data_IF_516047006944
#
_entry.id   IF_516047006944
#
_cell.length_a   1.000
_cell.length_b   1.000
_cell.length_c   1.000
_cell.angle_alpha   90.00
_cell.angle_beta   90.00
_cell.angle_gamma   90.00
#
_symmetry.space_group_name_H-M   'P 1'
#
loop_
_entity.id
_entity.type
_entity.pdbx_description
1 polymer ?
#
# COMPACT_ATOMS: atom_id res chain seq x y z
N UNK A 1 -6.89 18.09 -22.94
CA UNK A 1 -5.93 17.92 -21.41
C UNK A 1 -6.41 17.37 -20.70
N UNK A 2 -8.16 18.05 -20.39
CA UNK A 2 -8.71 16.99 -19.03
C UNK A 2 -8.82 15.11 -19.10
N UNK A 3 -8.70 14.45 -20.19
CA UNK A 3 -8.75 13.54 -20.57
C UNK A 3 -7.43 12.93 -20.32
N UNK A 4 -6.27 13.15 -20.52
CA UNK A 4 -5.23 13.03 -20.18
C UNK A 4 -4.66 12.51 -19.19
N UNK A 5 -5.10 13.83 -18.15
CA UNK A 5 -4.61 13.79 -16.73
C UNK A 5 -5.92 13.28 -16.02
N UNK A 6 -6.87 12.61 -16.06
CA UNK A 6 -8.34 11.61 -15.81
C UNK A 6 -7.63 10.18 -15.76
N UNK A 7 -6.82 9.67 -17.05
CA UNK A 7 -6.76 8.79 -17.27
C UNK A 7 -5.24 8.34 -16.53
N UNK A 8 -3.93 9.56 -16.26
CA UNK A 8 -3.20 9.18 -15.39
C UNK A 8 -3.43 9.31 -14.20
N UNK A 9 -4.28 9.61 -13.71
CA UNK A 9 -4.78 9.83 -12.03
C UNK A 9 -5.16 8.41 -11.61
N UNK A 10 -6.11 8.24 -12.87
CA UNK A 10 -6.85 6.81 -12.52
C UNK A 10 -6.04 5.37 -13.02
N UNK A 11 -4.51 5.89 -13.50
CA UNK A 11 -3.38 4.88 -12.95
C UNK A 11 -2.79 4.78 -12.11
N UNK A 12 -2.50 5.80 -11.37
CA UNK A 12 -1.78 6.10 -10.11
C UNK A 12 -2.72 5.55 -8.63
N UNK A 13 -4.19 6.23 -9.19
CA UNK A 13 -5.11 5.74 -8.26
C UNK A 13 -5.20 3.79 -7.84
N UNK A 14 -5.15 3.49 -9.24
CA UNK A 14 -5.14 2.04 -9.36
C UNK A 14 -3.88 1.66 -9.19
N UNK A 15 -3.07 1.44 -9.04
CA UNK A 15 -1.56 1.40 -8.81
C UNK A 15 -1.58 1.02 -7.29
N UNK A 16 -1.82 2.72 -6.71
CA UNK A 16 -1.71 2.85 -5.23
C UNK A 16 -2.80 1.72 -4.65
N UNK A 17 -4.19 2.09 -4.89
CA UNK A 17 -5.04 1.17 -4.31
C UNK A 17 -4.73 -0.12 -3.99
N UNK A 18 -3.82 -0.59 -5.21
CA UNK A 18 -3.27 -2.04 -5.44
C UNK A 18 -2.45 -2.67 -4.23
N UNK A 19 -1.24 -1.67 -4.10
CA UNK A 19 -0.30 -1.60 -3.08
C UNK A 19 -0.72 -1.75 -1.84
N UNK A 20 -1.67 -0.86 -2.00
CA UNK A 20 -2.15 -0.97 0.05
C UNK A 20 -3.35 -1.59 0.19
N UNK A 21 -4.03 -2.05 -1.01
CA UNK A 21 -4.74 -3.82 -0.66
C UNK A 21 -3.65 -4.40 -0.25
N UNK A 22 -2.74 -4.91 -0.49
CA UNK A 22 -2.01 -5.69 -0.34
C UNK A 22 -1.30 -5.71 1.01
N UNK A 23 -0.61 -4.66 1.17
CA UNK A 23 -0.37 -4.28 3.11
C UNK A 23 -1.39 -4.53 3.89
N UNK A 24 -2.99 -4.61 3.42
CA UNK A 24 -3.99 -4.94 4.25
C UNK A 24 -3.97 -6.33 4.29
N UNK A 25 -3.82 -6.61 3.20
CA UNK A 25 -4.11 -8.11 3.33
C UNK A 25 -2.99 -9.13 3.98
N UNK A 26 -1.30 -8.43 3.93
CA UNK A 26 -0.66 -8.98 4.51
C UNK A 26 -0.61 -8.57 6.15
N UNK A 27 -0.62 -7.43 7.03
CA UNK A 27 -1.64 -6.85 7.92
C UNK A 27 -2.88 -7.99 8.56
N UNK A 28 -3.72 -7.75 7.72
CA UNK A 28 -4.96 -9.28 8.15
C UNK A 28 -4.37 -10.46 8.53
N UNK A 29 -3.17 -11.24 7.70
CA UNK A 29 -2.78 -11.99 7.79
C UNK A 29 -1.61 -12.37 9.53
N UNK A 30 -1.07 -11.09 9.82
CA UNK A 30 -0.26 -10.64 10.44
C UNK A 30 -1.31 -10.97 12.14
N UNK A 31 -2.29 -10.21 11.72
CA UNK A 31 -3.58 -10.35 12.79
C UNK A 31 -3.46 -11.92 13.40
N UNK A 32 -4.13 -12.24 12.28
CA UNK A 32 -4.69 -13.74 12.60
C UNK A 32 -3.69 -14.94 12.98
N UNK A 33 -2.42 -14.88 11.95
CA UNK A 33 -1.47 -15.55 12.99
C UNK A 33 -0.90 -15.39 14.26
N UNK A 34 -0.39 -14.02 14.38
CA UNK A 34 0.50 -13.43 15.52
C UNK A 34 0.04 -13.22 16.83
N UNK A 35 -1.43 -12.64 16.51
CA UNK A 35 -2.53 -12.36 17.44
C UNK A 35 -3.79 -13.04 17.66
N UNK A 36 -3.47 -13.96 17.46
CA UNK A 36 -4.59 -14.70 17.41
C UNK A 36 -5.68 -14.62 18.34
N UNK A 37 -4.46 -14.15 19.59
CA UNK A 37 -5.65 -14.12 20.97
C UNK A 37 -6.36 -13.21 21.10
N UNK A 38 -6.60 -11.89 20.27
CA UNK A 38 -6.88 -10.88 20.59
C UNK A 38 -7.85 -10.18 19.26
N UNK A 39 -8.56 -10.76 20.03
CA UNK A 39 -10.33 -10.95 19.19
C UNK A 39 -10.93 -9.23 18.33
N UNK A 40 -10.13 -8.03 19.06
CA UNK A 40 -10.55 -7.16 18.50
C UNK A 40 -9.64 -7.17 16.67
N UNK A 41 -8.51 -7.88 16.85
CA UNK A 41 -7.57 -7.76 15.90
C UNK A 41 -7.87 -8.42 14.68
N UNK A 42 -8.53 -9.37 15.18
CA UNK A 42 -8.93 -10.47 14.35
C UNK A 42 -10.75 -10.67 13.87
N UNK A 43 -11.17 -9.32 14.06
CA UNK A 43 -12.36 -9.18 13.53
C UNK A 43 -12.57 -8.73 12.25
N UNK A 44 -13.68 -9.30 11.51
CA UNK A 44 -13.59 -8.54 10.38
C UNK A 44 -13.98 -7.17 9.88
N UNK A 45 -14.88 -6.83 11.34
CA UNK A 45 -15.18 -4.89 10.99
C UNK A 45 -13.81 -4.64 11.21
N UNK A 46 -13.21 -4.57 11.88
CA UNK A 46 -11.56 -3.97 11.41
C UNK A 46 -11.13 -3.73 9.61
N UNK A 47 -11.25 -5.03 9.43
CA UNK A 47 -10.40 -5.23 8.43
C UNK A 47 -11.33 -4.35 7.38
N UNK A 48 -12.95 -4.00 7.37
CA UNK A 48 -13.78 -3.04 7.02
C UNK A 48 -13.34 -1.82 7.02
N UNK A 49 -13.04 -1.37 8.04
CA UNK A 49 -12.66 0.19 8.41
C UNK A 49 -11.20 0.50 7.69
N UNK A 50 -10.62 -0.74 7.81
CA UNK A 50 -9.26 -0.30 6.86
C UNK A 50 -9.10 -0.44 5.56
N UNK A 51 -10.07 -0.97 5.00
CA UNK A 51 -10.06 -0.56 3.53
C UNK A 51 -10.77 0.56 3.09
N UNK A 52 -11.86 1.32 4.05
CA UNK A 52 -12.57 2.62 3.69
C UNK A 52 -10.87 3.58 4.26
N UNK A 53 -10.33 3.24 5.46
CA UNK A 53 -9.15 4.33 5.16
C UNK A 53 -8.43 3.98 4.71
N UNK A 54 -8.00 3.40 3.38
CA UNK A 54 -6.91 3.08 2.73
C UNK A 54 -7.57 3.62 1.83
N UNK A 55 -8.87 3.77 1.21
CA UNK A 55 -9.11 4.58 0.03
C UNK A 55 -9.20 5.98 0.37
N UNK A 56 -9.20 6.65 1.48
CA UNK A 56 -9.51 7.82 2.12
C UNK A 56 -7.71 8.35 2.06
N UNK A 57 -7.23 7.49 2.49
CA UNK A 57 -5.35 7.51 2.12
C UNK A 57 -4.99 7.77 0.64
N UNK A 58 -5.07 6.53 0.39
CA UNK A 58 -5.22 6.92 -1.73
C UNK A 58 -5.39 8.28 -1.91
N UNK A 59 -6.77 8.36 -1.89
CA UNK A 59 -7.20 10.31 -2.24
C UNK A 59 -6.56 11.25 -1.87
N UNK A 60 -5.81 11.11 -0.06
CA UNK A 60 -5.22 12.20 0.17
C UNK A 60 -3.51 12.21 -0.40
N UNK A 61 -3.02 11.10 -0.64
CA UNK A 61 -1.58 10.97 -1.06
C UNK A 61 -1.87 11.37 -2.51
N UNK A 62 -3.10 11.36 -3.32
CA UNK A 62 -3.15 11.56 -4.76
C UNK A 62 -3.52 13.05 -5.06
N UNK A 63 -3.45 13.91 -3.37
CA UNK A 63 -4.58 15.63 -3.94
C UNK A 63 -3.41 16.13 -4.37
N UNK A 64 -1.68 15.79 -3.76
CA UNK A 64 -0.96 16.98 -4.06
C UNK A 64 -0.01 16.97 -5.48
N UNK A 65 -0.02 15.87 -5.83
CA UNK A 65 0.06 15.93 -7.77
C UNK A 65 -1.38 16.72 -8.31
N UNK A 66 -2.27 16.37 -7.80
CA UNK A 66 -3.41 17.23 -8.53
C UNK A 66 -3.24 18.80 -8.46
N UNK A 67 -3.07 19.00 -7.46
CA UNK A 67 -3.18 20.45 -6.72
C UNK A 67 -2.29 21.21 -7.52
N UNK A 68 -0.87 20.72 -7.41
CA UNK A 68 0.39 21.23 -8.04
C UNK A 68 0.85 20.99 -9.26
N UNK A 69 0.04 20.79 -9.76
CA UNK A 69 0.06 20.11 -11.51
C UNK A 69 1.30 19.11 -11.99
N UNK A 70 1.74 18.53 -11.55
CA UNK A 70 2.46 17.66 -11.53
C UNK A 70 2.30 16.73 -12.80
N UNK A 71 1.55 16.23 -13.10
CA UNK A 71 1.09 15.51 -14.53
C UNK A 71 1.12 16.34 -15.43
N UNK A 72 1.69 15.42 -16.81
CA UNK A 72 2.66 16.45 -18.23
C UNK A 72 2.44 15.14 -19.29
N UNK A 73 1.93 15.62 -20.05
CA UNK A 73 1.79 14.80 -21.22
C UNK A 73 3.13 14.67 -21.73
N UNK A 74 3.21 13.57 -22.07
CA UNK A 74 5.05 12.79 -22.03
C UNK A 74 4.58 12.76 -23.18
N UNK A 75 5.65 13.23 -24.89
CA UNK A 75 5.51 13.37 -26.11
C UNK A 75 5.53 11.57 -26.67
N UNK A 76 5.76 10.42 -25.94
CA UNK A 76 5.86 8.84 -26.26
C UNK A 76 4.76 8.40 -26.33
N UNK A 77 3.68 9.51 -25.07
CA UNK A 77 2.43 8.61 -24.32
C UNK A 77 0.88 9.22 -24.71
N UNK A 78 -0.07 8.66 -24.47
CA UNK A 78 -1.49 8.97 -24.60
C UNK A 78 -2.14 9.51 -23.02
N UNK A 79 -1.28 9.14 -21.98
CA UNK A 79 -1.32 9.62 -21.01
C UNK A 79 -0.42 10.51 -20.22
N UNK A 80 -1.49 11.15 -18.94
CA UNK A 80 -0.27 12.09 -18.23
C UNK A 80 0.36 11.43 -17.21
N UNK A 81 1.81 11.89 -16.99
CA UNK A 81 2.59 11.11 -15.74
C UNK A 81 3.12 12.49 -15.21
N UNK A 82 4.10 11.66 -14.48
CA UNK A 82 4.70 13.05 -13.54
C UNK A 82 5.99 12.57 -14.06
N UNK A 83 7.05 13.54 -15.09
CA UNK A 83 7.79 13.34 -15.77
C UNK A 83 9.11 13.21 -14.91
N UNK A 84 10.15 12.51 -15.00
CA UNK A 84 11.48 12.39 -14.40
C UNK A 84 12.06 13.69 -13.99
N UNK A 85 12.00 14.57 -14.63
CA UNK A 85 12.81 15.99 -15.00
C UNK A 85 12.07 16.69 -13.49
N UNK A 86 11.36 16.44 -12.96
CA UNK A 86 10.88 16.66 -11.20
C UNK A 86 10.92 15.45 -10.73
N UNK A 87 12.23 15.95 -10.19
CA UNK A 87 13.16 14.93 -9.17
C UNK A 87 12.10 14.45 -8.08
N UNK A 88 11.69 16.06 -7.66
CA UNK A 88 11.09 16.55 -5.85
C UNK A 88 9.48 14.99 -5.94
N UNK A 89 8.77 15.56 -7.48
CA UNK A 89 7.44 14.87 -7.41
C UNK A 89 7.60 13.48 -7.47
N UNK A 90 8.96 13.23 -8.39
CA UNK A 90 8.79 11.75 -8.36
C UNK A 90 9.13 11.12 -7.55
N UNK A 91 10.00 11.47 -6.83
CA UNK A 91 10.27 10.63 -5.45
C UNK A 91 9.56 11.12 -4.41
N UNK A 92 8.35 11.61 -4.21
CA UNK A 92 7.33 11.67 -3.71
C UNK A 92 6.38 10.35 -4.07
N UNK A 93 5.88 10.39 -5.75
CA UNK A 93 5.38 9.21 -5.70
C UNK A 93 6.40 7.83 -5.72
N UNK A 94 7.42 7.74 -6.00
CA UNK A 94 7.86 6.15 -5.68
C UNK A 94 7.61 5.92 -4.10
N UNK A 95 8.23 6.74 -3.23
CA UNK A 95 8.29 6.99 -1.76
C UNK A 95 6.74 6.57 -1.48
N UNK A 96 5.53 6.85 -1.46
CA UNK A 96 4.47 6.59 -1.41
C UNK A 96 3.31 5.14 -2.01
N UNK A 97 3.78 5.80 -3.59
CA UNK A 97 3.05 4.21 -3.83
C UNK A 97 3.51 2.84 -3.87
N UNK A 98 5.11 2.84 -3.71
CA UNK A 98 6.25 1.63 -3.97
C UNK A 98 6.32 1.51 -2.60
N UNK A 99 7.69 2.75 -2.36
CA UNK A 99 9.04 1.95 -1.36
C UNK A 99 8.09 1.77 -0.06
N UNK A 100 6.71 2.86 0.55
CA UNK A 100 6.32 2.49 1.75
C UNK A 100 5.45 1.59 2.15
N UNK A 101 4.83 1.26 0.75
CA UNK A 101 3.65 -0.12 0.79
C UNK A 101 4.49 -1.91 0.87
N UNK A 102 5.90 -1.80 0.29
CA UNK A 102 6.80 -2.74 -0.07
C UNK A 102 7.35 -3.25 1.35
N UNK A 103 8.27 -2.11 1.66
CA UNK A 103 8.25 -1.90 3.55
C UNK A 103 7.41 -2.90 4.54
N UNK A 104 6.07 -2.65 3.99
CA UNK A 104 4.92 -2.57 4.93
C UNK A 104 4.65 -3.82 5.33
N UNK A 105 4.59 -4.79 4.14
CA UNK A 105 4.68 -5.91 3.11
C UNK A 105 5.62 -6.68 3.75
N UNK A 106 6.42 -6.11 3.85
CA UNK A 106 8.46 -7.21 3.82
C UNK A 106 8.09 -7.36 5.80
N UNK A 107 8.12 -6.02 6.52
CA UNK A 107 7.47 -6.37 7.67
C UNK A 107 7.11 -7.03 8.24
N UNK A 108 5.45 -7.06 7.66
CA UNK A 108 4.57 -8.12 8.37
C UNK A 108 4.90 -9.40 8.01
N UNK A 109 5.60 -9.66 7.05
CA UNK A 109 5.58 -11.41 6.52
C UNK A 109 7.22 -11.53 7.17
N UNK A 110 7.70 -10.57 7.40
CA UNK A 110 9.24 -10.91 8.45
C UNK A 110 8.82 -11.31 10.03
N UNK A 111 8.01 -10.56 10.27
CA UNK A 111 7.39 -10.79 11.69
C UNK A 111 6.12 -12.49 11.68
N UNK A 112 5.67 -12.51 10.85
CA UNK A 112 4.66 -14.07 10.86
C UNK A 112 5.95 -15.06 10.81
N UNK A 113 6.83 -14.64 9.83
CA UNK A 113 8.19 -16.19 9.89
C UNK A 113 8.64 -16.56 11.11
N UNK A 114 8.90 -15.22 11.98
CA UNK A 114 10.03 -15.20 12.91
C UNK A 114 9.03 -15.93 13.86
N UNK A 115 7.65 -15.72 14.22
CA UNK A 115 6.46 -15.86 14.80
C UNK A 115 6.71 -17.85 14.49
N UNK A 116 5.94 -17.98 13.19
CA UNK A 116 5.72 -19.58 13.37
C UNK A 116 7.40 -20.18 13.16
N UNK A 117 8.60 -19.81 13.37
CA UNK A 117 9.92 -20.42 13.70
C UNK A 117 9.99 -20.73 15.22
N UNK A 118 9.54 -19.64 15.93
CA UNK A 118 9.68 -19.73 17.36
C UNK A 118 8.40 -20.68 17.90
N UNK A 119 7.25 -21.07 17.35
CA UNK A 119 6.13 -21.72 17.88
C UNK A 119 6.56 -23.22 17.04
N UNK A 120 7.24 -23.47 16.37
CA UNK A 120 7.58 -24.91 15.68
C UNK A 120 8.57 -24.79 16.58
N UNK A 121 9.55 -24.52 17.38
CA UNK A 121 10.71 -25.46 17.92
C UNK A 121 9.92 -25.23 19.15
N UNK A 122 9.10 -24.20 19.72
CA UNK A 122 8.76 -24.87 21.28
C UNK A 122 7.37 -26.26 20.96
N UNK A 123 6.79 -26.17 19.71
CA UNK A 123 5.84 -27.81 19.58
C UNK A 123 7.15 -29.25 19.66
N UNK A 124 8.26 -28.93 18.89
CA UNK A 124 9.31 -29.90 18.90
C UNK A 124 10.07 -29.96 19.95
N UNK A 125 9.96 -29.50 20.88
CA UNK A 125 10.50 -29.61 22.30
C UNK A 125 9.64 -30.36 23.66
N UNK A 126 8.15 -30.21 23.02
CA UNK A 126 7.09 -30.64 24.02
C UNK A 126 6.53 -31.95 23.94
N UNK A 127 6.98 -32.13 22.48
CA UNK A 127 6.94 -33.92 21.71
C UNK A 127 7.85 -34.52 22.26
#
# INVERSE_FOLDING_TARGET
MTFCYAMGLLYDIFECAMYYSYCIQAFYRLCRIVFYKKKYLVAHSLYIVLIVGQWILVFGLLLPPILMNWYIRLPTERYCLIPYTNIAAEIYHIMFLYIIPVLCIGISYGWITIFMRQKSQTSLVVA
#
